data_IF_483950265664
#
_entry.id   IF_483950265664
#
_cell.length_a   1.000
_cell.length_b   1.000
_cell.length_c   1.000
_cell.angle_alpha   90.00
_cell.angle_beta   90.00
_cell.angle_gamma   90.00
#
_symmetry.space_group_name_H-M   'P 1'
#
loop_
_entity.id
_entity.type
_entity.pdbx_description
1 polymer ?
#
# COMPACT_ATOMS: atom_id res chain seq x y z
N UNK A 1 -15.61 8.74 2.75
CA UNK A 1 -14.56 9.15 3.08
C UNK A 1 -13.20 9.98 1.97
N UNK A 2 -13.85 9.97 1.27
CA UNK A 2 -13.03 11.11 -0.10
C UNK A 2 -13.53 13.17 0.41
N UNK A 3 -14.44 13.02 0.77
CA UNK A 3 -15.40 13.87 1.13
C UNK A 3 -14.54 14.91 2.16
N UNK A 4 -14.03 13.82 3.25
CA UNK A 4 -13.08 14.31 4.43
C UNK A 4 -11.55 15.17 3.57
N UNK A 5 -11.19 14.61 2.45
CA UNK A 5 -10.03 14.83 2.36
C UNK A 5 -10.24 16.10 0.86
N UNK A 6 -11.45 16.11 0.76
CA UNK A 6 -11.99 17.15 0.41
C UNK A 6 -12.10 18.70 0.72
N UNK A 7 -12.45 18.61 2.23
CA UNK A 7 -12.42 19.73 3.08
C UNK A 7 -11.10 20.00 3.20
N UNK A 8 -10.22 18.92 3.63
CA UNK A 8 -8.73 19.50 3.96
C UNK A 8 -7.78 19.86 2.58
N UNK A 9 -8.31 19.75 1.88
CA UNK A 9 -7.17 20.31 0.43
C UNK A 9 -8.33 21.85 0.45
N UNK A 10 -9.58 21.81 0.11
CA UNK A 10 -10.03 23.35 0.12
C UNK A 10 -9.33 24.02 1.41
N UNK A 11 -9.20 23.65 2.49
CA UNK A 11 -8.85 24.63 3.69
C UNK A 11 -7.45 24.39 3.73
N UNK A 12 -6.90 24.00 2.87
CA UNK A 12 -5.52 24.12 2.87
C UNK A 12 -4.42 23.72 4.12
N UNK A 13 -5.30 22.23 4.42
CA UNK A 13 -5.16 21.68 6.23
C UNK A 13 -4.16 20.87 5.34
N UNK A 14 -3.34 20.40 5.13
CA UNK A 14 -2.00 19.67 4.46
C UNK A 14 -1.02 19.79 4.50
N UNK A 15 0.10 19.17 4.67
CA UNK A 15 1.57 19.06 5.31
C UNK A 15 2.06 20.26 6.10
N UNK A 16 0.99 20.37 6.75
CA UNK A 16 1.41 21.37 7.78
C UNK A 16 0.68 20.77 9.04
N UNK A 17 2.30 21.03 10.68
CA UNK A 17 2.23 20.65 11.85
C UNK A 17 0.30 20.79 12.28
N UNK A 18 -0.01 19.91 13.36
CA UNK A 18 -1.49 20.18 13.64
C UNK A 18 -2.95 19.84 12.63
N UNK A 19 -2.39 19.47 11.23
CA UNK A 19 -2.93 19.43 10.22
C UNK A 19 -3.21 17.88 9.42
N UNK A 20 -4.23 17.26 8.68
CA UNK A 20 -3.97 16.42 7.86
C UNK A 20 -5.36 15.31 8.31
N UNK A 21 -5.43 14.38 7.64
CA UNK A 21 -6.35 13.13 8.02
C UNK A 21 -6.07 12.20 8.77
N UNK A 22 -6.33 11.55 9.94
CA UNK A 22 -5.90 10.51 10.45
C UNK A 22 -6.48 9.70 10.57
N UNK A 23 -6.65 8.32 10.00
CA UNK A 23 -7.23 7.16 9.88
C UNK A 23 -6.79 6.11 10.94
N UNK A 24 -7.68 6.26 12.50
CA UNK A 24 -7.72 5.55 13.26
C UNK A 24 -8.12 4.23 13.22
N UNK A 25 -6.90 3.30 12.73
CA UNK A 25 -7.46 1.67 12.39
C UNK A 25 -7.24 1.09 13.71
N UNK A 26 -8.37 0.27 13.50
CA UNK A 26 -8.61 -1.00 14.57
C UNK A 26 -7.85 -1.87 15.24
N UNK A 27 -7.18 -2.34 14.10
CA UNK A 27 -6.41 -3.58 14.51
C UNK A 27 -5.37 -2.71 15.02
N UNK A 28 -4.14 -3.43 15.94
CA UNK A 28 -2.65 -2.88 16.17
C UNK A 28 -1.74 -3.16 15.57
N UNK A 29 -2.16 -3.71 14.51
CA UNK A 29 -1.05 -3.77 13.76
C UNK A 29 -1.63 -3.91 11.73
N UNK A 30 -2.61 -3.28 12.30
CA UNK A 30 -3.74 -2.89 10.75
C UNK A 30 -2.62 -2.42 9.36
N UNK A 31 -2.10 -1.32 9.64
CA UNK A 31 -1.45 -0.19 8.86
C UNK A 31 -0.02 -1.21 8.39
N UNK A 32 0.99 -1.61 9.69
CA UNK A 32 2.38 -2.45 9.10
C UNK A 32 2.08 -3.78 8.15
N UNK A 33 0.38 -4.32 8.30
CA UNK A 33 0.14 -5.36 7.90
C UNK A 33 0.23 -4.79 6.01
N UNK A 34 -0.36 -4.13 5.94
CA UNK A 34 -0.75 -3.25 4.75
C UNK A 34 0.74 -3.36 4.10
N UNK A 35 1.23 -2.50 5.04
CA UNK A 35 3.14 -2.38 4.55
C UNK A 35 3.90 -3.39 4.27
N UNK A 36 3.44 -4.48 4.56
CA UNK A 36 4.52 -5.80 4.47
C UNK A 36 3.60 -6.24 3.01
N UNK A 37 2.28 -5.94 2.56
CA UNK A 37 1.76 -6.74 1.12
C UNK A 37 1.20 -7.76 1.38
N UNK A 38 0.18 -7.94 3.25
CA UNK A 38 -0.81 -8.69 3.29
C UNK A 38 -2.04 -8.52 2.52
N UNK A 39 -1.85 -8.54 1.38
CA UNK A 39 -2.88 -8.39 0.24
C UNK A 39 -2.60 -9.27 -1.16
N UNK A 40 -3.63 -9.80 -1.41
CA UNK A 40 -3.68 -11.08 -2.67
C UNK A 40 -3.04 -9.80 -4.21
N UNK A 41 -3.04 -9.09 -4.03
CA UNK A 41 -2.34 -7.56 -5.34
C UNK A 41 -1.79 -7.02 -4.94
N UNK A 42 -0.78 -6.85 -4.03
CA UNK A 42 0.26 -5.91 -3.27
C UNK A 42 1.53 -6.30 -3.48
N UNK A 43 2.62 -6.16 -3.24
CA UNK A 43 3.73 -6.24 -2.83
C UNK A 43 4.51 -5.60 -1.98
N UNK A 44 4.96 -5.54 -1.00
CA UNK A 44 5.74 -5.23 -0.20
C UNK A 44 5.90 -3.31 -0.02
N UNK A 45 5.89 -2.60 0.91
CA UNK A 45 5.59 -1.58 0.29
C UNK A 45 4.94 -0.69 -0.58
N UNK A 46 3.38 -0.87 -0.34
CA UNK A 46 2.21 -0.49 -1.36
C UNK A 46 2.64 -0.46 -2.69
N UNK A 47 3.84 -1.58 -3.27
CA UNK A 47 4.26 -2.00 -4.57
C UNK A 47 3.31 -2.83 -5.49
N UNK A 48 2.42 -2.24 -6.69
CA UNK A 48 1.70 -2.78 -7.35
C UNK A 48 2.41 -4.50 -8.24
N UNK A 49 1.84 -5.11 -8.15
CA UNK A 49 2.18 -6.42 -8.55
C UNK A 49 2.33 -6.51 -10.24
N UNK A 50 1.51 -5.79 -10.51
CA UNK A 50 1.11 -5.96 -11.87
C UNK A 50 3.02 -5.18 -12.68
N UNK A 51 3.21 -4.25 -12.25
CA UNK A 51 4.13 -3.51 -12.45
C UNK A 51 5.56 -4.48 -12.39
N UNK A 52 5.60 -4.61 -14.01
CA UNK A 52 7.64 -5.53 -14.09
C UNK A 52 8.51 -4.93 -13.50
N UNK A 53 8.44 -3.47 -13.24
CA UNK A 53 9.56 -2.82 -12.62
C UNK A 53 9.53 -3.19 -10.87
N UNK A 54 9.10 -3.40 -9.79
CA UNK A 54 8.18 -3.36 -8.91
C UNK A 54 8.84 -5.40 -8.42
N UNK A 55 8.15 -6.41 -9.71
CA UNK A 55 8.79 -7.71 -9.43
C UNK A 55 10.00 -7.71 -9.39
N UNK A 56 10.67 -7.21 -10.55
CA UNK A 56 12.11 -7.26 -11.00
C UNK A 56 12.89 -6.66 -9.43
N UNK A 57 12.52 -5.41 -8.97
CA UNK A 57 13.15 -5.50 -7.75
C UNK A 57 12.89 -6.26 -6.60
N UNK A 58 11.89 -6.44 -6.34
CA UNK A 58 11.71 -7.42 -5.41
C UNK A 58 12.42 -8.94 -5.67
N UNK A 59 12.14 -9.53 -7.08
CA UNK A 59 12.87 -10.61 -7.13
C UNK A 59 14.38 -10.57 -6.68
N UNK A 60 14.91 -9.61 -7.01
CA UNK A 60 15.95 -9.26 -6.95
C UNK A 60 16.83 -9.13 -5.51
N UNK A 61 15.63 -8.58 -4.50
CA UNK A 61 15.97 -8.65 -3.16
C UNK A 61 15.77 -9.80 -2.71
N UNK A 62 14.98 -10.66 -2.68
CA UNK A 62 14.62 -12.43 -2.63
C UNK A 62 15.43 -13.12 -3.12
N UNK A 63 16.34 -12.56 -3.96
CA UNK A 63 16.99 -13.63 -4.60
C UNK A 63 16.83 -14.75 -5.17
N UNK A 64 15.24 -14.38 -6.29
CA UNK A 64 14.19 -15.37 -6.77
C UNK A 64 14.46 -14.77 -8.47
N UNK A 65 13.98 -16.22 -9.17
CA UNK A 65 13.90 -15.91 -10.56
C UNK A 65 12.46 -14.82 -10.84
N UNK A 66 12.51 -13.97 -11.14
CA UNK A 66 11.16 -13.22 -11.51
C UNK A 66 9.82 -14.36 -11.91
N UNK A 67 9.78 -14.90 -12.95
CA UNK A 67 9.13 -16.15 -13.40
C UNK A 67 8.36 -16.58 -11.61
N UNK A 68 9.10 -17.05 -10.68
CA UNK A 68 8.66 -17.02 -9.60
C UNK A 68 7.94 -16.60 -8.77
N UNK A 69 7.84 -15.36 -9.20
CA UNK A 69 7.09 -14.12 -8.35
C UNK A 69 5.33 -14.60 -8.73
N UNK A 70 4.58 -14.81 -7.83
CA UNK A 70 3.27 -14.67 -8.26
C UNK A 70 2.07 -13.74 -8.89
N UNK A 71 1.55 -13.89 -9.37
CA UNK A 71 0.57 -12.60 -10.32
C UNK A 71 -0.07 -12.34 -9.52
N UNK A 72 -0.78 -10.83 -9.83
CA UNK A 72 -1.71 -10.67 -8.85
C UNK A 72 -3.08 -12.40 -8.47
N UNK A 73 -3.01 -12.07 -7.05
CA UNK A 73 -4.47 -13.12 -6.40
C UNK A 73 -5.36 -12.39 -6.87
N UNK A 74 -7.14 -13.33 -6.84
CA UNK A 74 -8.16 -12.61 -6.93
C UNK A 74 -8.40 -13.18 -5.33
N UNK A 75 -9.13 -12.03 -4.94
CA UNK A 75 -9.19 -11.97 -3.22
C UNK A 75 -9.96 -13.63 -3.30
N UNK A 76 -10.41 -14.48 -2.49
CA UNK A 76 -11.11 -15.52 -1.95
C UNK A 76 -11.93 -14.57 -1.12
N UNK A 77 -13.26 -14.75 -1.65
CA UNK A 77 -14.38 -14.38 -0.81
C UNK A 77 -14.91 -15.48 -0.12
#
# INVERSE_FOLDING_TARGET
>A
MRNFLNILLVTGKIGRFGCGYGAITGQGNGQGAREHGQKADQLPGYRDISNPGHRKEMAERWNIDEKRTPRKGRVCF
#
